data_IF_879356194647
#
_entry.id   IF_879356194647
#
_cell.length_a   1.000
_cell.length_b   1.000
_cell.length_c   1.000
_cell.angle_alpha   90.00
_cell.angle_beta   90.00
_cell.angle_gamma   90.00
#
_symmetry.space_group_name_H-M   'P 1'
#
loop_
_entity.id
_entity.type
_entity.pdbx_description
1 polymer ?
#
# COMPACT_ATOMS: atom_id res chain seq x y z
N UNK A 1 -5.27 -4.81 -14.78
CA UNK A 1 -5.51 -4.29 -13.78
C UNK A 1 -4.09 -2.73 -13.47
N UNK A 2 -3.70 -1.57 -13.30
CA UNK A 2 -2.49 -1.16 -13.08
C UNK A 2 -2.76 -0.75 -12.08
N UNK A 3 -2.16 -0.02 -11.10
CA UNK A 3 -1.59 0.73 -9.61
C UNK A 3 -0.48 1.68 -10.07
N UNK A 4 -0.82 3.24 -9.42
CA UNK A 4 0.68 3.43 -9.42
C UNK A 4 0.02 4.53 -8.17
N UNK A 5 1.40 4.73 -7.64
CA UNK A 5 1.60 5.62 -5.92
C UNK A 5 2.64 5.93 -6.16
N UNK A 6 2.96 7.03 -4.90
CA UNK A 6 4.30 7.37 -4.81
C UNK A 6 4.35 7.12 -3.24
N UNK A 7 5.74 6.11 -3.15
CA UNK A 7 6.35 5.07 -2.31
C UNK A 7 7.88 5.79 -1.96
N UNK A 8 7.59 6.44 -0.22
CA UNK A 8 9.46 6.21 0.20
C UNK A 8 9.06 5.10 0.71
N UNK A 9 10.78 5.28 1.22
CA UNK A 9 11.31 4.27 2.00
C UNK A 9 12.17 4.22 3.22
N UNK A 10 12.25 3.67 4.51
CA UNK A 10 12.48 4.09 5.55
C UNK A 10 13.05 2.61 6.21
N UNK A 11 14.84 2.93 6.60
CA UNK A 11 14.93 1.13 7.24
C UNK A 11 15.98 1.69 8.08
N UNK A 12 15.88 0.61 8.99
CA UNK A 12 16.82 1.13 10.41
C UNK A 12 18.50 0.79 9.47
N UNK A 13 19.88 0.64 10.01
CA UNK A 13 20.79 0.65 9.28
C UNK A 13 21.14 -1.39 9.51
N UNK A 14 21.06 -1.61 10.09
CA UNK A 14 20.89 -3.09 10.31
C UNK A 14 20.15 -4.08 9.51
N UNK A 15 19.36 -3.35 8.97
CA UNK A 15 17.80 -3.71 7.73
C UNK A 15 17.38 -4.76 8.62
N UNK A 16 17.03 -5.11 9.16
CA UNK A 16 15.89 -5.69 10.27
C UNK A 16 14.73 -5.54 10.01
N UNK A 17 14.30 -3.87 9.94
CA UNK A 17 13.15 -2.94 9.74
C UNK A 17 13.33 -2.61 8.60
N UNK A 18 12.31 -2.33 7.73
CA UNK A 18 12.14 -1.60 6.66
C UNK A 18 10.15 -1.36 6.70
N UNK A 19 10.18 -0.03 6.45
CA UNK A 19 8.83 0.50 6.52
C UNK A 19 9.15 1.41 4.94
N UNK A 20 7.61 0.94 4.58
CA UNK A 20 7.19 1.87 3.27
C UNK A 20 5.50 2.42 3.71
N UNK A 21 6.26 3.70 2.91
CA UNK A 21 4.51 4.84 3.09
C UNK A 21 4.26 4.90 1.70
N UNK A 22 3.06 4.38 1.11
CA UNK A 22 2.55 4.17 -0.02
C UNK A 22 1.40 5.79 0.14
N UNK A 23 1.68 6.68 -1.03
CA UNK A 23 0.50 8.14 -1.29
C UNK A 23 0.07 8.07 -2.42
N UNK A 24 -0.90 8.97 -3.05
CA UNK A 24 -1.69 9.48 -4.03
C UNK A 24 -1.65 7.88 -4.47
N UNK A 25 -2.39 6.95 -4.13
CA UNK A 25 -2.50 6.22 -4.76
C UNK A 25 -3.89 6.27 -6.08
N UNK A 26 -3.56 5.57 -6.97
CA UNK A 26 -4.24 5.43 -7.85
C UNK A 26 -4.06 3.96 -8.80
N UNK A 27 -5.73 3.90 -9.34
CA UNK A 27 -5.90 2.63 -10.10
C UNK A 27 -6.69 2.92 -11.08
N UNK A 28 -6.45 1.87 -12.14
CA UNK A 28 -6.41 1.62 -13.82
C UNK A 28 -7.00 0.34 -14.30
N UNK A 29 -8.23 0.35 -14.96
CA UNK A 29 -8.92 -0.67 -15.45
C UNK A 29 -8.42 -0.73 -17.06
N UNK A 30 -7.78 -1.87 -17.01
CA UNK A 30 -7.49 -2.17 -18.40
C UNK A 30 -8.73 -2.74 -19.44
N UNK A 31 -9.67 -3.03 -18.35
CA UNK A 31 -10.62 -2.89 -19.62
C UNK A 31 -11.61 -2.10 -20.24
N UNK A 32 -11.94 -1.06 -19.49
CA UNK A 32 -12.43 0.24 -19.44
C UNK A 32 -11.61 1.70 -20.07
N UNK A 33 -10.15 1.45 -20.00
CA UNK A 33 -9.60 1.81 -20.40
C UNK A 33 -8.40 2.13 -22.00
N UNK A 34 -9.92 1.94 -23.29
CA UNK A 34 -9.60 2.30 -24.47
C UNK A 34 -8.48 3.00 -24.85
N UNK A 35 -7.92 3.90 -24.23
CA UNK A 35 -7.28 4.72 -24.85
C UNK A 35 -6.15 5.19 -23.17
N UNK A 36 -6.54 5.07 -22.07
CA UNK A 36 -5.66 5.51 -20.77
C UNK A 36 -5.76 6.76 -20.75
N UNK A 37 -6.62 7.59 -21.25
CA UNK A 37 -6.76 9.48 -21.59
C UNK A 37 -7.46 9.52 -20.00
N UNK A 38 -8.74 8.54 -19.25
CA UNK A 38 -9.46 9.44 -18.36
C UNK A 38 -10.04 8.07 -17.19
N UNK A 39 -9.01 7.34 -17.02
CA UNK A 39 -10.10 6.48 -15.68
C UNK A 39 -9.37 6.37 -14.49
N UNK A 40 -8.95 7.29 -13.75
CA UNK A 40 -7.57 7.45 -12.50
C UNK A 40 -8.79 7.44 -11.57
N UNK A 41 -9.00 5.96 -10.60
CA UNK A 41 -9.80 6.29 -9.15
C UNK A 41 -8.80 6.97 -8.11
N UNK A 42 -8.68 7.30 -7.55
CA UNK A 42 -7.92 8.54 -6.96
C UNK A 42 -8.52 8.19 -5.61
N UNK A 43 -7.54 7.13 -4.54
CA UNK A 43 -7.11 6.49 -3.37
C UNK A 43 -6.73 7.65 -2.47
N UNK A 44 -7.42 8.46 -1.29
CA UNK A 44 -6.62 9.19 -0.72
C UNK A 44 -6.17 8.80 0.72
N UNK A 45 -6.18 7.49 0.69
CA UNK A 45 -5.78 6.37 1.65
C UNK A 45 -4.06 6.62 1.52
N UNK A 46 -3.27 6.33 2.61
CA UNK A 46 -1.92 6.00 2.96
C UNK A 46 -2.08 4.85 3.37
N UNK A 47 -1.15 3.80 2.55
CA UNK A 47 -0.69 2.61 3.20
C UNK A 47 0.87 3.04 3.99
N UNK A 48 0.78 2.16 5.16
CA UNK A 48 2.04 1.93 5.40
C UNK A 48 2.51 0.50 5.70
N UNK A 49 3.69 0.12 5.26
CA UNK A 49 3.90 -1.20 5.49
C UNK A 49 5.28 -1.49 6.22
N UNK A 50 5.53 -2.47 7.79
CA UNK A 50 6.04 -2.45 7.63
C UNK A 50 6.80 -3.82 7.47
N UNK A 51 7.98 -4.04 7.08
CA UNK A 51 8.53 -5.54 7.08
C UNK A 51 9.52 -6.20 8.12
N UNK A 52 9.79 -6.70 8.42
CA UNK A 52 10.70 -7.94 9.23
C UNK A 52 10.61 -9.70 8.77
N UNK A 53 11.56 -9.56 9.81
CA UNK A 53 11.52 -11.08 9.86
C UNK A 53 10.65 -12.04 11.21
N UNK A 54 10.20 -13.11 11.29
CA UNK A 54 9.28 -13.80 12.13
C UNK A 54 10.04 -13.78 13.89
N UNK A 55 11.37 -13.72 13.39
CA UNK A 55 12.36 -13.68 14.56
C UNK A 55 12.15 -12.47 15.39
N UNK A 56 11.80 -11.56 15.20
CA UNK A 56 11.84 -10.14 15.63
C UNK A 56 9.96 -9.76 15.67
N UNK A 57 9.31 -10.93 15.38
CA UNK A 57 7.94 -10.49 15.50
C UNK A 57 7.31 -9.50 17.42
N UNK A 58 8.61 -10.46 18.31
CA UNK A 58 7.87 -9.51 19.54
C UNK A 58 8.51 -8.16 19.63
N UNK A 59 9.42 -7.90 19.18
CA UNK A 59 10.33 -6.28 18.66
C UNK A 59 9.08 -5.52 17.94
N UNK A 60 8.91 -6.14 16.99
CA UNK A 60 7.38 -5.24 15.79
C UNK A 60 6.20 -5.20 16.76
N UNK A 61 5.83 -6.20 17.35
CA UNK A 61 4.50 -5.54 18.19
C UNK A 61 4.67 -4.94 19.08
N UNK A 62 6.00 -3.79 19.53
CA UNK A 62 6.00 -3.05 20.25
C UNK A 62 6.62 -1.72 19.35
N UNK A 63 6.86 -1.99 18.69
CA UNK A 63 7.24 -1.01 17.29
C UNK A 63 5.82 -0.57 17.08
N UNK A 64 4.98 -1.23 16.68
CA UNK A 64 3.61 -0.78 16.11
C UNK A 64 2.65 -0.85 16.98
N UNK A 65 3.09 -0.58 18.14
CA UNK A 65 2.13 0.27 19.19
C UNK A 65 2.22 1.78 19.01
N UNK A 66 3.33 2.23 18.41
CA UNK A 66 3.57 3.92 18.61
C UNK A 66 2.80 3.95 17.09
N UNK A 67 2.22 3.39 15.85
CA UNK A 67 1.41 3.71 14.83
C UNK A 67 0.57 4.05 15.35
N UNK A 68 -0.19 5.37 15.08
CA UNK A 68 -1.55 6.03 15.25
C UNK A 68 -2.59 4.82 14.79
N UNK A 69 -2.35 3.83 14.15
CA UNK A 69 -2.83 3.34 13.21
C UNK A 69 -3.69 1.41 13.23
N UNK A 70 -4.44 1.09 13.25
CA UNK A 70 -4.53 -0.52 13.15
C UNK A 70 -4.46 -1.14 12.46
N UNK A 71 -3.32 -2.32 12.31
CA UNK A 71 -3.22 -3.16 10.99
C UNK A 71 -3.97 -3.73 10.45
N UNK A 72 -4.28 -4.01 9.31
CA UNK A 72 -5.43 -4.47 8.86
C UNK A 72 -4.69 -5.06 7.49
N UNK A 73 -5.34 -6.09 6.79
CA UNK A 73 -5.01 -7.08 5.57
C UNK A 73 -5.57 -6.02 4.19
N UNK A 74 -4.47 -5.24 3.56
CA UNK A 74 -4.31 -4.92 2.74
C UNK A 74 -3.96 -5.30 1.23
N UNK A 75 -4.77 -4.72 0.28
CA UNK A 75 -4.04 -5.67 -1.10
C UNK A 75 -4.62 -4.47 -2.42
N UNK A 76 -3.75 -3.75 -2.57
CA UNK A 76 -3.67 -2.58 -3.65
C UNK A 76 -4.44 -3.32 -4.87
N UNK A 77 -4.65 -4.91 -5.45
CA UNK A 77 -4.86 -5.17 -6.41
C UNK A 77 -6.43 -5.89 -6.31
N UNK A 78 -6.71 -6.30 -5.21
CA UNK A 78 -8.29 -5.93 -4.36
C UNK A 78 -9.12 -5.19 -4.82
N UNK A 79 -8.44 -4.02 -4.07
CA UNK A 79 -9.06 -2.85 -3.58
C UNK A 79 -8.97 -2.27 -5.20
N UNK A 80 -8.26 -2.24 -6.11
CA UNK A 80 -8.24 -1.39 -7.50
C UNK A 80 -9.37 -2.41 -8.13
N UNK A 81 -9.46 -3.92 -8.34
CA UNK A 81 -10.89 -4.33 -8.88
C UNK A 81 -12.03 -3.64 -8.43
N UNK A 82 -12.26 -3.54 -7.22
CA UNK A 82 -13.24 -3.50 -6.67
C UNK A 82 -13.75 -1.82 -7.10
N UNK A 83 -12.73 -0.95 -7.03
CA UNK A 83 -12.61 0.30 -7.16
C UNK A 83 -13.10 0.63 -8.87
N UNK A 84 -12.35 -0.39 -9.60
CA UNK A 84 -12.39 -0.15 -11.37
C UNK A 84 -13.35 -1.28 -12.14
N UNK A 85 -13.45 -2.20 -11.46
CA UNK A 85 -14.40 -2.61 -12.00
C UNK A 85 -16.08 -3.10 -11.64
N UNK A 86 -16.42 -2.18 -11.01
CA UNK A 86 -18.04 -1.71 -10.69
C UNK A 86 -18.85 -0.72 -11.40
N UNK A 87 -18.12 -0.96 -12.78
CA UNK A 87 -19.27 -0.08 -13.99
C UNK A 87 -19.77 -1.17 -14.28
#
# INVERSE_FOLDING_TARGET
MLNSYNRSYYGTPDKKFRITVDRNLRYFSFLTANRFIRYTTKEEAVVMEIKYETADDITTDRITQYFPLRQTKSSKYVTGVQLTNWL
#
